data_IF_500806216775
#
_entry.id   IF_500806216775
#
_cell.length_a   1.000
_cell.length_b   1.000
_cell.length_c   1.000
_cell.angle_alpha   90.00
_cell.angle_beta   90.00
_cell.angle_gamma   90.00
#
_symmetry.space_group_name_H-M   'P 1'
#
loop_
_entity.id
_entity.type
_entity.pdbx_description
1 polymer ?
#
# COMPACT_ATOMS: atom_id res chain seq x y z
N UNK A 1 25.82 -9.21 -20.24
CA UNK A 1 24.34 -8.78 -18.83
C UNK A 1 24.69 -9.62 -17.75
N UNK A 2 25.20 -9.02 -17.14
CA UNK A 2 25.17 -10.08 -15.80
C UNK A 2 24.30 -10.38 -14.95
N UNK A 3 23.05 -11.29 -14.24
CA UNK A 3 21.94 -11.03 -13.91
C UNK A 3 22.14 -10.81 -12.61
N UNK A 4 21.32 -9.70 -12.25
CA UNK A 4 21.99 -8.65 -11.01
C UNK A 4 20.71 -9.31 -10.03
N UNK A 5 21.85 -9.65 -8.64
CA UNK A 5 21.55 -9.97 -7.78
C UNK A 5 20.07 -10.00 -7.18
N UNK A 6 19.33 -11.44 -6.53
CA UNK A 6 17.82 -10.61 -6.52
C UNK A 6 17.66 -10.10 -5.14
N UNK A 7 17.99 -9.01 -5.00
CA UNK A 7 18.54 -8.23 -3.76
C UNK A 7 16.95 -8.32 -3.29
N UNK A 8 16.05 -7.81 -4.20
CA UNK A 8 14.32 -7.19 -3.49
C UNK A 8 13.64 -8.50 -3.95
N UNK A 9 12.75 -9.01 -3.17
CA UNK A 9 11.61 -10.09 -3.63
C UNK A 9 10.45 -8.99 -3.40
N UNK A 10 9.50 -8.17 -3.66
CA UNK A 10 8.44 -7.79 -3.50
C UNK A 10 7.35 -8.39 -2.82
N UNK A 11 7.34 -9.93 -3.51
CA UNK A 11 6.16 -11.19 -2.84
C UNK A 11 6.27 -11.83 -2.14
N UNK A 12 7.21 -11.25 -1.06
CA UNK A 12 7.66 -12.07 0.06
C UNK A 12 7.37 -10.53 1.29
N UNK A 13 7.01 -8.75 0.67
CA UNK A 13 7.07 -8.12 1.59
C UNK A 13 5.84 -7.99 2.24
N UNK A 14 4.85 -8.07 1.74
CA UNK A 14 3.39 -8.54 1.96
C UNK A 14 2.82 -9.93 2.91
N UNK A 15 2.42 -9.82 4.25
CA UNK A 15 2.58 -11.38 5.08
C UNK A 15 1.40 -12.30 4.18
N UNK A 16 1.35 -13.46 3.84
CA UNK A 16 0.67 -14.26 3.18
C UNK A 16 -0.75 -14.37 3.94
N UNK A 17 -1.73 -14.24 3.31
CA UNK A 17 -3.21 -14.27 4.36
C UNK A 17 -3.89 -15.42 3.24
N UNK A 18 -4.06 -16.20 4.02
CA UNK A 18 -4.68 -17.63 3.81
C UNK A 18 -5.39 -18.22 5.07
N UNK A 19 -7.07 -17.87 4.60
CA UNK A 19 -8.31 -18.12 5.10
C UNK A 19 -9.06 -18.78 3.80
N UNK A 20 -9.65 -20.01 5.05
CA UNK A 20 -10.27 -21.12 3.63
C UNK A 20 -11.53 -20.30 3.44
N UNK A 21 -12.46 -19.52 4.30
CA UNK A 21 -13.61 -18.74 3.70
C UNK A 21 -13.68 -17.42 3.70
N UNK A 22 -13.53 -16.72 2.31
CA UNK A 22 -13.81 -15.25 1.87
C UNK A 22 -15.19 -14.47 2.20
N UNK A 23 -15.13 -14.96 3.31
CA UNK A 23 -16.39 -14.52 3.39
C UNK A 23 -17.15 -13.23 2.80
N UNK A 24 -16.02 -11.80 2.93
CA UNK A 24 -16.45 -10.62 2.46
C UNK A 24 -16.63 -10.62 1.30
N UNK A 25 -15.99 -11.56 0.35
CA UNK A 25 -15.90 -11.68 -1.10
C UNK A 25 -17.57 -11.81 -1.40
N UNK A 26 -18.26 -12.91 -0.71
CA UNK A 26 -19.75 -13.31 -0.91
C UNK A 26 -20.73 -11.94 -0.17
N UNK A 27 -20.28 -11.59 0.71
CA UNK A 27 -21.16 -10.24 1.26
C UNK A 27 -20.93 -9.00 0.28
N UNK A 28 -19.73 -8.83 -0.36
CA UNK A 28 -19.31 -7.79 -1.12
C UNK A 28 -20.54 -7.75 -2.41
N UNK A 29 -20.52 -9.25 -2.70
CA UNK A 29 -21.41 -9.52 -4.23
C UNK A 29 -22.78 -9.39 -4.05
N UNK A 30 -23.48 -9.68 -2.59
CA UNK A 30 -25.16 -9.41 -1.89
C UNK A 30 -24.81 -7.74 -1.94
N UNK A 31 -24.06 -7.14 -1.35
CA UNK A 31 -23.97 -5.32 -0.86
C UNK A 31 -23.93 -4.60 -2.71
N UNK A 32 -23.46 -5.32 -3.77
CA UNK A 32 -23.69 -4.44 -5.30
C UNK A 32 -24.86 -4.89 -5.32
N UNK A 33 -25.81 -5.40 -4.72
CA UNK A 33 -27.14 -5.71 -5.48
C UNK A 33 -28.18 -5.29 -4.45
N UNK A 34 -28.10 -4.84 -2.93
CA UNK A 34 -29.12 -3.86 -1.79
C UNK A 34 -29.01 -2.69 -2.97
N UNK A 35 -30.03 -2.38 -1.85
CA UNK A 35 -30.37 -0.67 -1.96
C UNK A 35 -29.42 0.15 -1.48
N UNK A 36 -28.75 -0.21 -0.34
CA UNK A 36 -28.18 0.09 0.54
C UNK A 36 -27.05 1.38 -0.35
N UNK A 37 -27.03 2.57 -1.00
CA UNK A 37 -26.11 3.25 -1.47
C UNK A 37 -24.95 3.48 -1.05
N UNK A 38 -24.88 3.78 0.58
CA UNK A 38 -23.60 3.78 1.43
C UNK A 38 -22.93 2.20 1.48
N UNK A 39 -23.84 1.20 1.88
CA UNK A 39 -22.91 -0.02 1.49
C UNK A 39 -22.39 -0.58 0.21
N UNK A 40 -23.08 -0.24 -0.85
CA UNK A 40 -22.49 -0.02 -2.05
C UNK A 40 -21.41 0.62 -2.14
N UNK A 41 -21.20 1.98 -1.86
CA UNK A 41 -20.26 3.19 -1.99
C UNK A 41 -18.67 2.50 -1.16
N UNK A 42 -18.98 1.99 -0.26
CA UNK A 42 -17.64 1.56 0.74
C UNK A 42 -17.52 -0.03 0.22
N UNK A 43 -18.35 -0.23 -0.80
CA UNK A 43 -17.79 -1.81 -1.42
C UNK A 43 -16.91 -1.93 -2.44
N UNK A 44 -17.50 -0.37 -3.78
CA UNK A 44 -16.81 0.06 -4.24
C UNK A 44 -15.14 0.80 -3.90
N UNK A 45 -15.35 1.07 -2.60
CA UNK A 45 -14.06 2.23 -2.36
C UNK A 45 -13.14 0.80 -1.63
N UNK A 46 -13.10 0.09 -0.84
CA UNK A 46 -12.64 -1.38 -0.60
C UNK A 46 -12.10 -1.99 -1.80
N UNK A 47 -12.85 -2.06 -2.33
CA UNK A 47 -12.94 -2.85 -3.13
C UNK A 47 -12.78 -4.50 -3.88
N UNK A 48 -13.71 -5.27 -2.14
CA UNK A 48 -13.57 -6.41 -1.97
C UNK A 48 -14.02 -7.85 -3.49
N UNK A 49 -13.72 -7.08 -4.40
CA UNK A 49 -13.72 -8.16 -5.78
C UNK A 49 -12.40 -8.21 -6.99
N UNK A 50 -12.32 -9.43 -6.97
CA UNK A 50 -11.49 -10.02 -7.71
C UNK A 50 -12.15 -9.19 -9.47
N UNK A 51 -12.97 -9.67 -9.72
CA UNK A 51 -13.42 -9.13 -11.00
C UNK A 51 -14.35 -8.16 -10.92
N UNK A 52 -13.32 -6.61 -11.70
CA UNK A 52 -14.41 -5.67 -11.92
C UNK A 52 -15.20 -5.98 -13.34
N UNK A 53 -15.25 -7.20 -14.32
CA UNK A 53 -16.46 -6.79 -15.28
C UNK A 53 -17.69 -7.43 -14.32
N UNK A 54 -17.45 -8.38 -13.47
CA UNK A 54 -18.48 -8.84 -12.67
C UNK A 54 -19.41 -7.98 -11.83
N UNK A 55 -18.37 -7.00 -11.16
CA UNK A 55 -18.91 -5.89 -10.50
C UNK A 55 -19.85 -4.61 -11.52
N UNK A 56 -19.43 -4.53 -12.60
CA UNK A 56 -19.87 -3.80 -13.96
C UNK A 56 -20.71 -4.53 -13.94
N UNK A 57 -21.29 -5.73 -14.71
CA UNK A 57 -22.04 -6.75 -14.70
C UNK A 57 -23.68 -5.95 -13.63
N UNK A 58 -23.32 -6.81 -12.55
CA UNK A 58 -24.20 -6.12 -11.39
C UNK A 58 -25.09 -5.10 -11.92
N UNK A 59 -23.90 -4.02 -11.83
CA UNK A 59 -24.43 -2.93 -11.85
C UNK A 59 -25.60 -2.33 -12.50
N UNK A 60 -24.98 -2.73 -14.29
CA UNK A 60 -25.91 -2.39 -15.56
C UNK A 60 -27.36 -3.00 -15.29
N UNK A 61 -27.15 -3.87 -14.69
CA UNK A 61 -28.83 -4.72 -14.07
C UNK A 61 -29.60 -4.04 -13.08
N UNK A 62 -28.73 -3.00 -12.12
CA UNK A 62 -29.54 -2.10 -11.70
C UNK A 62 -30.97 -1.59 -12.31
N UNK A 63 -31.88 -1.07 -11.32
CA UNK A 63 -32.72 -0.41 -12.02
C UNK A 63 -32.64 1.25 -11.93
N UNK A 64 -32.50 1.82 -13.38
CA UNK A 64 -32.08 3.13 -13.36
C UNK A 64 -32.67 3.98 -12.10
N UNK A 65 -33.42 4.10 -11.52
CA UNK A 65 -33.63 4.52 -10.09
C UNK A 65 -32.54 4.41 -9.27
N UNK A 66 -32.08 3.92 -9.02
CA UNK A 66 -31.10 3.28 -7.82
C UNK A 66 -29.47 4.07 -8.61
N UNK A 67 -29.56 3.81 -10.02
CA UNK A 67 -28.35 4.52 -10.06
C UNK A 67 -28.49 6.07 -10.25
N UNK A 68 -29.84 6.43 -10.54
CA UNK A 68 -29.67 7.72 -10.11
C UNK A 68 -29.34 8.39 -8.69
N UNK A 69 -29.77 7.47 -7.97
CA UNK A 69 -30.33 7.99 -6.38
C UNK A 69 -28.33 7.71 -6.18
N UNK A 70 -28.22 6.85 -6.71
CA UNK A 70 -26.90 6.45 -6.71
C UNK A 70 -25.75 8.19 -6.61
N UNK A 71 -25.55 8.29 -8.07
CA UNK A 71 -25.01 9.50 -8.48
C UNK A 71 -25.61 10.71 -7.61
N UNK A 72 -26.54 10.93 -7.70
CA UNK A 72 -26.93 11.70 -6.17
C UNK A 72 -26.45 12.16 -5.31
N UNK A 73 -25.63 10.72 -4.81
CA UNK A 73 -25.60 10.53 -3.40
C UNK A 73 -23.47 11.26 -3.17
N UNK A 74 -23.26 10.40 -4.63
CA UNK A 74 -21.91 10.69 -4.38
C UNK A 74 -21.55 12.17 -5.16
N UNK A 75 -20.74 12.36 -3.99
CA UNK A 75 -20.19 14.12 -4.75
C UNK A 75 -19.70 14.04 -6.35
N UNK A 76 -20.07 15.60 -6.50
CA UNK A 76 -19.64 15.86 -8.17
C UNK A 76 -18.34 16.40 -8.35
N UNK A 77 -17.69 15.42 -9.52
CA UNK A 77 -16.14 15.37 -9.64
C UNK A 77 -16.76 17.05 -10.42
N UNK A 78 -16.26 18.25 -10.20
CA UNK A 78 -16.47 19.79 -11.14
C UNK A 78 -16.58 19.22 -12.83
N UNK A 79 -17.72 18.40 -13.40
CA UNK A 79 -17.94 18.32 -15.11
C UNK A 79 -19.56 18.31 -14.95
N UNK A 80 -19.98 19.88 -15.37
CA UNK A 80 -20.67 20.48 -16.30
C UNK A 80 -21.79 19.21 -17.01
N UNK A 81 -21.91 17.67 -16.89
CA UNK A 81 -22.53 17.06 -18.15
C UNK A 81 -24.05 16.58 -16.48
N UNK A 82 -25.06 16.76 -17.79
CA UNK A 82 -26.86 16.53 -17.28
C UNK A 82 -26.44 14.76 -16.81
N UNK A 83 -26.43 14.61 -15.92
CA UNK A 83 -25.94 13.15 -15.31
C UNK A 83 -27.30 12.40 -15.48
N UNK A 84 -28.60 12.94 -15.39
CA UNK A 84 -29.60 12.60 -16.09
C UNK A 84 -29.83 12.12 -17.54
N UNK A 85 -29.23 12.57 -18.34
CA UNK A 85 -28.92 12.11 -19.95
C UNK A 85 -28.63 10.81 -20.14
N UNK A 86 -27.38 10.59 -19.45
CA UNK A 86 -26.82 9.65 -19.37
C UNK A 86 -27.65 7.93 -19.83
N UNK A 87 -26.80 7.44 -20.50
CA UNK A 87 -27.22 5.62 -20.75
C UNK A 87 -26.95 5.06 -19.06
N UNK A 88 -27.77 4.00 -19.58
CA UNK A 88 -27.19 3.05 -17.78
C UNK A 88 -25.83 2.59 -18.02
N UNK A 89 -25.43 2.05 -18.93
CA UNK A 89 -24.05 1.95 -19.17
C UNK A 89 -22.84 3.31 -18.90
N UNK A 90 -23.43 4.35 -19.44
CA UNK A 90 -22.83 5.89 -18.88
C UNK A 90 -23.01 5.88 -17.39
N UNK A 91 -24.22 6.12 -16.47
CA UNK A 91 -23.99 5.70 -15.30
C UNK A 91 -23.40 4.68 -14.54
N UNK A 92 -23.08 4.01 -14.65
CA UNK A 92 -22.66 2.61 -14.13
C UNK A 92 -21.24 3.33 -14.07
N UNK A 93 -20.47 3.46 -15.74
CA UNK A 93 -18.88 3.81 -15.83
C UNK A 93 -18.64 5.59 -14.80
N UNK A 94 -19.54 6.07 -14.49
CA UNK A 94 -19.87 7.45 -13.73
C UNK A 94 -19.61 6.69 -12.16
N UNK A 95 -20.53 6.09 -11.47
CA UNK A 95 -20.29 5.32 -10.53
C UNK A 95 -19.04 5.04 -9.98
N UNK A 96 -18.53 4.23 -10.65
CA UNK A 96 -17.61 3.29 -11.25
C UNK A 96 -16.14 4.12 -10.46
N UNK A 97 -16.30 5.52 -11.38
CA UNK A 97 -14.89 6.40 -11.60
C UNK A 97 -15.13 7.52 -10.42
N UNK A 98 -16.14 7.32 -9.66
CA UNK A 98 -16.42 8.19 -8.44
C UNK A 98 -16.58 7.81 -6.86
N UNK A 99 -16.52 5.94 -7.58
CA UNK A 99 -16.54 5.32 -6.28
C UNK A 99 -15.47 4.45 -5.74
N UNK A 100 -14.44 4.03 -7.03
CA UNK A 100 -13.51 3.64 -6.60
C UNK A 100 -11.83 4.73 -6.72
N UNK A 101 -10.93 4.55 -5.72
CA UNK A 101 -10.21 5.65 -5.23
C UNK A 101 -9.13 6.15 -7.00
N UNK A 102 -9.10 7.15 -7.26
CA UNK A 102 -8.37 7.33 -8.35
C UNK A 102 -6.97 6.75 -8.28
N UNK A 103 -6.12 6.17 -9.39
CA UNK A 103 -4.68 5.79 -9.18
C UNK A 103 -4.28 6.89 -8.29
N UNK A 104 -3.39 6.48 -7.54
CA UNK A 104 -2.29 7.62 -6.82
C UNK A 104 -1.58 8.34 -7.97
N UNK A 105 -1.56 9.59 -8.12
CA UNK A 105 0.02 9.92 -9.01
C UNK A 105 1.36 9.58 -8.62
N UNK A 106 1.70 8.60 -8.78
CA UNK A 106 3.09 7.79 -8.39
C UNK A 106 4.52 8.90 -8.68
N UNK A 107 5.14 9.11 -7.73
CA UNK A 107 6.33 10.01 -8.05
C UNK A 107 7.65 9.10 -7.78
N UNK A 108 8.04 9.08 -8.58
CA UNK A 108 9.38 8.10 -8.37
C UNK A 108 10.45 8.08 -7.58
N UNK A 109 11.05 7.01 -7.10
CA UNK A 109 12.59 7.68 -6.18
C UNK A 109 13.40 8.96 -6.17
N UNK A 110 13.85 9.57 -5.59
CA UNK A 110 14.36 10.63 -5.82
C UNK A 110 15.49 11.10 -5.40
N UNK A 111 16.07 10.27 -4.21
CA UNK A 111 17.18 10.36 -3.42
C UNK A 111 18.57 9.67 -4.16
N UNK A 112 19.69 10.00 -3.97
CA UNK A 112 20.94 9.59 -4.93
C UNK A 112 22.05 9.46 -3.76
N UNK A 113 22.95 8.69 -4.11
CA UNK A 113 24.27 8.51 -3.06
C UNK A 113 25.04 10.02 -3.78
N UNK A 114 25.28 10.39 -2.37
CA UNK A 114 26.38 11.76 -3.11
C UNK A 114 27.93 11.69 -3.62
N UNK A 115 28.21 12.36 -4.28
CA UNK A 115 29.72 12.03 -4.78
C UNK A 115 30.37 11.93 -3.38
N UNK A 116 31.58 11.13 -3.70
CA UNK A 116 32.44 10.97 -2.87
C UNK A 116 33.15 12.05 -2.07
N UNK A 117 33.13 13.22 -2.71
CA UNK A 117 34.08 14.49 -2.64
C UNK A 117 32.76 15.24 -1.55
N UNK A 118 31.62 14.86 -1.36
CA UNK A 118 30.80 15.41 -0.35
C UNK A 118 31.14 15.04 0.89
N UNK A 119 30.88 15.64 1.74
CA UNK A 119 31.54 15.17 3.04
C UNK A 119 30.37 15.10 3.81
N UNK A 120 28.97 14.52 3.24
CA UNK A 120 28.17 13.78 3.57
C UNK A 120 28.02 12.99 5.26
N UNK A 121 27.63 13.72 6.06
CA UNK A 121 27.68 12.80 7.05
C UNK A 121 26.68 11.59 7.37
N UNK A 122 27.09 10.51 8.08
CA UNK A 122 26.43 9.04 7.80
C UNK A 122 25.38 9.27 8.12
N UNK A 123 24.89 9.78 9.37
CA UNK A 123 23.14 10.06 10.04
C UNK A 123 22.48 11.01 8.55
N UNK A 124 23.44 11.80 8.57
CA UNK A 124 22.26 12.71 7.43
C UNK A 124 21.98 11.60 6.31
N UNK A 125 22.96 11.06 5.65
CA UNK A 125 22.50 10.24 4.30
C UNK A 125 21.01 9.03 5.01
N UNK A 126 21.57 8.78 6.05
CA UNK A 126 20.34 7.64 6.41
C UNK A 126 19.10 8.17 6.85
N UNK A 127 18.71 9.33 7.21
CA UNK A 127 17.88 10.17 7.23
C UNK A 127 16.82 10.70 6.36
N UNK A 128 17.79 10.80 4.90
CA UNK A 128 17.37 11.07 3.76
C UNK A 128 17.26 9.82 3.44
N UNK A 129 17.31 9.18 3.34
CA UNK A 129 16.93 7.85 2.74
C UNK A 129 15.30 7.46 3.23
N UNK A 130 15.19 7.68 4.46
CA UNK A 130 14.59 7.21 5.36
C UNK A 130 12.89 8.26 4.66
N UNK A 131 13.49 9.55 4.68
CA UNK A 131 12.89 10.48 4.64
C UNK A 131 11.73 9.79 2.71
N UNK A 132 12.84 9.74 2.50
CA UNK A 132 12.43 9.33 0.99
C UNK A 132 11.42 7.78 1.02
N UNK A 133 11.72 6.91 1.75
CA UNK A 133 11.00 5.89 2.34
C UNK A 133 9.75 5.94 2.58
N UNK A 134 9.55 7.02 3.32
CA UNK A 134 8.55 7.60 3.81
C UNK A 134 7.86 8.43 3.00
N UNK A 135 8.18 9.35 2.00
CA UNK A 135 7.70 9.65 1.24
C UNK A 135 7.07 8.91 0.23
N UNK A 136 7.67 7.80 -0.05
CA UNK A 136 7.02 6.94 -1.34
C UNK A 136 6.03 6.05 -0.50
N UNK A 137 6.05 5.90 0.97
CA UNK A 137 4.88 5.31 1.48
C UNK A 137 3.75 5.98 1.60
N UNK A 138 3.57 6.80 1.78
CA UNK A 138 2.50 7.99 1.54
C UNK A 138 1.46 8.48 0.71
N UNK A 139 1.74 8.06 -0.74
CA UNK A 139 1.78 7.79 -2.04
C UNK A 139 0.76 6.85 -2.05
N UNK A 140 0.99 5.57 -0.69
CA UNK A 140 -0.03 4.60 -1.07
C UNK A 140 -1.59 4.89 -0.14
N UNK A 141 -2.38 4.70 -1.08
CA UNK A 141 -3.89 4.59 -0.51
C UNK A 141 -3.65 3.78 0.56
N UNK A 142 -5.23 3.66 1.67
CA UNK A 142 -5.22 2.80 2.52
C UNK A 142 -6.13 1.61 1.98
N UNK A 143 -6.90 1.97 0.77
CA UNK A 143 -7.45 1.06 0.35
C UNK A 143 -6.66 -0.15 -0.09
N UNK A 144 -5.92 0.17 -0.55
CA UNK A 144 -4.65 -0.74 -1.49
C UNK A 144 -3.67 -1.27 -0.49
N UNK A 145 -3.72 -1.02 0.92
CA UNK A 145 -2.92 -1.60 1.57
C UNK A 145 -4.24 -2.75 2.16
N UNK A 146 -5.22 -2.33 2.19
CA UNK A 146 -6.12 -3.47 2.94
C UNK A 146 -6.26 -4.29 1.57
N UNK A 147 -6.62 -3.72 0.48
CA UNK A 147 -6.20 -5.09 -0.70
C UNK A 147 -5.39 -5.90 -0.36
N UNK A 148 -4.08 -5.80 -0.45
CA UNK A 148 -2.60 -5.99 -0.50
C UNK A 148 -2.89 -7.11 0.85
N UNK A 149 -3.44 -6.61 2.60
CA UNK A 149 -3.14 -7.34 2.94
C UNK A 149 -4.32 -8.68 2.73
N UNK A 150 -5.40 -8.45 2.30
CA UNK A 150 -6.03 -9.47 2.43
C UNK A 150 -5.53 -10.47 0.44
N UNK A 151 -4.53 -10.25 0.41
CA UNK A 151 -4.03 -10.94 -0.94
C UNK A 151 -4.56 -10.24 -2.00
N UNK A 152 -5.25 -9.69 -2.34
CA UNK A 152 -5.39 -9.18 -3.91
C UNK A 152 -4.00 -8.47 -4.04
N UNK A 153 -4.20 -7.98 -5.65
CA UNK A 153 -3.44 -7.32 -6.39
C UNK A 153 -3.40 -6.15 -6.03
N UNK A 154 -2.34 -5.04 -5.78
CA UNK A 154 -2.67 -3.63 -5.44
C UNK A 154 -1.14 -3.06 -5.81
N UNK A 155 -1.65 -1.99 -6.93
CA UNK A 155 -0.68 -1.75 -8.05
C UNK A 155 0.38 -0.96 -7.29
N UNK A 156 -0.55 0.00 -6.31
CA UNK A 156 0.52 0.98 -5.91
C UNK A 156 1.47 0.42 -4.34
N UNK A 157 0.91 -0.62 -3.91
CA UNK A 157 2.14 -1.17 -3.32
C UNK A 157 3.26 -2.03 -3.73
N UNK A 158 2.52 -2.57 -4.91
CA UNK A 158 3.94 -2.85 -5.56
C UNK A 158 4.51 -2.30 -6.26
N UNK A 159 4.66 -0.84 -6.20
CA UNK A 159 5.11 0.38 -7.08
C UNK A 159 6.23 0.61 -5.99
N UNK A 160 5.38 0.87 -4.53
CA UNK A 160 6.17 1.09 -3.61
C UNK A 160 7.86 0.34 -3.25
N UNK A 161 7.00 -0.74 -3.16
CA UNK A 161 8.28 -1.93 -2.96
C UNK A 161 9.43 -2.06 -4.11
N UNK A 162 8.98 -1.61 -5.26
CA UNK A 162 10.07 -1.39 -6.80
C UNK A 162 11.20 -0.21 -6.43
N UNK A 163 10.30 0.77 -5.87
CA UNK A 163 11.31 1.70 -5.44
C UNK A 163 12.65 1.38 -4.67
N UNK A 164 12.19 0.27 -3.45
CA UNK A 164 13.12 0.18 -2.84
C UNK A 164 14.04 -0.73 -3.59
N UNK A 165 13.64 -1.61 -4.57
CA UNK A 165 14.23 -2.26 -5.42
C UNK A 165 15.41 -1.03 -6.59
N UNK A 166 14.74 -0.03 -7.05
CA UNK A 166 15.85 1.01 -8.11
C UNK A 166 16.66 1.29 -6.65
N UNK A 167 16.28 1.68 -5.52
CA UNK A 167 17.32 1.70 -4.81
C UNK A 167 18.78 0.76 -4.64
N UNK A 168 18.31 -0.52 -4.78
CA UNK A 168 19.38 -1.27 -4.38
C UNK A 168 20.18 -1.29 -5.52
N UNK A 169 19.73 -0.60 -6.94
CA UNK A 169 20.22 -0.94 -7.78
C UNK A 169 21.18 0.07 -8.38
N UNK A 170 20.80 1.73 -7.48
CA UNK A 170 21.95 2.55 -7.42
C UNK A 170 22.45 2.59 -6.62
N UNK A 171 22.42 1.49 -5.78
CA UNK A 171 23.64 1.64 -4.45
C UNK A 171 24.48 0.30 -5.17
N UNK A 172 24.12 -0.67 -5.80
CA UNK A 172 24.96 -1.63 -6.71
C UNK A 172 25.87 -0.99 -7.95
N UNK A 173 25.22 0.27 -8.32
CA UNK A 173 25.97 1.01 -9.22
C UNK A 173 26.91 1.76 -8.50
N UNK A 174 26.44 2.44 -7.61
CA UNK A 174 27.68 3.73 -7.26
C UNK A 174 28.78 2.82 -6.07
N UNK A 175 28.53 1.60 -5.57
CA UNK A 175 29.37 0.80 -4.63
C UNK A 175 30.65 0.18 -5.75
N UNK A 176 30.12 0.01 -6.60
CA UNK A 176 30.65 -0.36 -7.84
C UNK A 176 32.06 0.54 -8.30
N UNK A 177 31.59 1.58 -8.53
CA UNK A 177 32.24 2.92 -9.01
C UNK A 177 33.38 3.33 -7.71
N UNK A 178 32.39 3.29 -6.85
CA UNK A 178 33.28 3.86 -5.44
C UNK A 178 33.53 2.73 -3.83
N UNK A 179 34.19 1.60 -5.03
CA UNK A 179 34.58 0.79 -3.87
C UNK A 179 35.01 1.10 -2.07
N UNK A 180 35.62 2.32 -2.25
CA UNK A 180 36.08 3.16 -0.62
C UNK A 180 34.96 3.28 0.21
N UNK A 181 33.78 3.24 -0.74
CA UNK A 181 32.50 4.16 0.62
C UNK A 181 31.91 2.78 0.90
N UNK A 182 32.30 1.42 -0.09
CA UNK A 182 31.37 0.69 0.89
C UNK A 182 31.32 0.75 2.52
N UNK A 183 32.16 0.96 3.34
CA UNK A 183 32.49 1.36 4.29
C UNK A 183 31.74 2.66 5.13
N UNK A 184 31.69 3.46 3.94
CA UNK A 184 30.38 4.44 4.29
C UNK A 184 29.25 3.79 5.09
N UNK A 185 28.70 3.60 3.69
CA UNK A 185 27.67 2.39 3.40
C UNK A 185 27.00 1.41 4.52
N UNK A 186 28.35 0.59 5.29
CA UNK A 186 28.25 -0.29 5.98
C UNK A 186 28.20 0.61 7.53
N UNK A 187 28.30 1.43 7.95
CA UNK A 187 28.09 2.12 8.70
C UNK A 187 26.36 3.10 8.40
N UNK A 188 26.14 3.59 7.25
CA UNK A 188 25.06 3.97 7.01
C UNK A 188 23.32 2.82 7.50
N UNK A 189 24.50 1.51 6.69
CA UNK A 189 23.04 0.60 7.02
C UNK A 189 22.72 0.64 8.81
N UNK A 190 23.57 1.04 9.49
CA UNK A 190 23.56 0.77 10.96
C UNK A 190 22.35 1.32 11.02
N UNK A 191 22.48 2.50 10.79
CA UNK A 191 21.39 3.61 11.66
C UNK A 191 20.22 3.35 10.63
N UNK A 192 19.73 2.91 9.30
CA UNK A 192 18.63 2.38 9.32
C UNK A 192 18.09 1.11 9.43
N UNK A 193 18.68 0.84 10.28
CA UNK A 193 18.18 -0.97 10.99
C UNK A 193 17.22 -0.28 11.94
N UNK A 194 17.28 1.15 12.36
CA UNK A 194 16.01 1.93 13.18
C UNK A 194 15.14 2.69 12.37
N UNK A 195 15.51 3.17 11.71
CA UNK A 195 14.60 3.87 10.19
C UNK A 195 14.16 3.31 9.88
N UNK A 196 14.33 2.33 8.68
CA UNK A 196 13.51 2.13 7.63
C UNK A 196 13.85 0.63 7.31
N UNK A 197 13.05 -0.38 7.57
CA UNK A 197 13.00 -1.43 7.83
C UNK A 197 13.62 -2.09 6.08
N UNK A 198 12.58 -1.11 5.04
CA UNK A 198 12.53 -1.14 3.41
C UNK A 198 14.08 -1.20 3.00
N UNK A 199 14.36 0.12 3.59
CA UNK A 199 15.85 0.73 2.86
C UNK A 199 17.27 0.05 3.69
N UNK A 200 16.84 -0.67 5.39
CA UNK A 200 17.80 -1.35 5.29
C UNK A 200 18.05 -2.65 4.99
N UNK A 201 17.01 -3.39 4.37
CA UNK A 201 17.12 -4.71 3.96
C UNK A 201 17.74 -4.92 2.35
N UNK A 202 17.48 -3.46 2.23
CA UNK A 202 17.86 -3.16 0.65
C UNK A 202 19.56 -2.89 0.41
N UNK A 203 19.70 -2.15 1.38
CA UNK A 203 21.38 -1.77 1.83
C UNK A 203 22.12 -2.80 2.16
N UNK A 204 21.18 -3.60 2.92
CA UNK A 204 22.15 -4.85 3.78
C UNK A 204 22.41 -5.46 2.75
N UNK A 205 21.62 -5.94 1.91
CA UNK A 205 21.87 -6.96 0.41
C UNK A 205 22.97 -6.52 -0.31
N UNK A 206 23.01 -5.35 -0.94
CA UNK A 206 23.67 -4.71 -1.86
C UNK A 206 24.86 -4.62 -0.99
N UNK A 207 25.48 -4.43 0.10
CA UNK A 207 26.75 -4.66 0.82
C UNK A 207 27.40 -5.83 1.00
N UNK A 208 26.05 -7.16 0.96
CA UNK A 208 26.42 -8.90 1.48
C UNK A 208 27.04 -9.01 -0.33
N UNK A 209 27.09 -8.33 -1.45
CA UNK A 209 27.22 -8.47 -2.82
C UNK A 209 28.80 -8.38 -2.38
N UNK A 210 29.48 -7.38 -2.07
CA UNK A 210 30.68 -6.99 -1.58
C UNK A 210 31.33 -7.44 -0.57
N UNK A 211 31.09 -7.64 0.01
CA UNK A 211 31.42 -8.35 1.65
C UNK A 211 30.37 -9.94 2.40
N UNK A 212 30.65 -11.15 1.25
CA UNK A 212 30.08 -11.76 1.74
C UNK A 212 29.99 -13.07 3.33
N UNK A 213 31.50 -12.28 3.79
CA UNK A 213 31.69 -12.80 4.73
C UNK A 213 31.34 -11.81 6.40
N UNK A 214 30.52 -11.30 5.68
CA UNK A 214 30.00 -10.06 7.18
C UNK A 214 28.74 -10.21 7.18
N UNK A 215 27.99 -11.61 6.40
CA UNK A 215 27.10 -12.13 7.06
C UNK A 215 26.18 -11.81 8.21
N UNK A 216 26.89 -12.50 9.11
CA UNK A 216 26.43 -12.12 11.03
C UNK A 216 26.48 -11.09 11.87
N UNK A 217 27.26 -10.07 10.70
CA UNK A 217 26.99 -8.28 11.59
C UNK A 217 25.88 -7.64 10.98
N UNK A 218 24.75 -8.14 9.49
CA UNK A 218 23.70 -7.41 9.43
C UNK A 218 22.15 -8.18 9.22
N UNK A 219 21.92 -8.35 10.48
CA UNK A 219 20.11 -8.76 10.88
C UNK A 219 19.52 -8.41 9.66
N UNK A 220 19.41 -9.79 9.21
CA UNK A 220 17.73 -9.19 8.38
C UNK A 220 17.30 -9.98 8.40
N UNK A 221 15.52 -9.60 8.28
CA UNK A 221 14.20 -10.14 9.14
C UNK A 221 13.78 -10.98 8.36
N UNK A 222 13.37 -12.02 8.65
CA UNK A 222 12.52 -13.25 7.78
C UNK A 222 11.19 -12.69 7.57
N UNK A 223 10.31 -11.64 8.69
CA UNK A 223 9.38 -10.91 8.51
C UNK A 223 9.15 -10.21 7.84
N UNK A 224 7.87 -10.31 6.85
CA UNK A 224 7.56 -9.55 5.51
C UNK A 224 7.35 -8.11 6.38
N UNK A 225 7.72 -6.82 5.81
CA UNK A 225 8.12 -5.65 6.38
C UNK A 225 6.78 -5.06 5.91
N UNK A 226 5.94 -4.97 5.01
CA UNK A 226 4.59 -4.62 5.50
C UNK A 226 3.08 -5.08 6.72
N UNK A 227 4.00 -6.39 7.58
CA UNK A 227 3.40 -7.11 8.60
C UNK A 227 2.72 -5.81 9.44
N UNK A 228 3.48 -5.17 9.84
CA UNK A 228 3.54 -4.12 10.76
C UNK A 228 1.60 -3.28 10.74
N UNK A 229 1.33 -3.46 9.48
CA UNK A 229 0.25 -2.75 9.14
C UNK A 229 -0.64 -3.83 8.17
N UNK A 230 -0.49 -4.73 7.84
CA UNK A 230 -1.31 -5.72 7.10
C UNK A 230 -1.67 -6.72 8.32
N UNK A 231 -0.35 -7.34 9.07
CA UNK A 231 -1.09 -8.47 10.44
C UNK A 231 -2.17 -7.83 10.48
N UNK A 232 -2.41 -6.91 11.21
CA UNK A 232 -3.42 -6.11 12.03
C UNK A 232 -4.86 -6.10 11.18
N UNK A 233 -4.66 -5.64 10.39
CA UNK A 233 -5.92 -5.83 8.85
C UNK A 233 -6.55 -7.37 8.67
N UNK A 234 -5.29 -7.88 8.77
CA UNK A 234 -5.78 -9.76 8.55
C UNK A 234 -6.60 -10.17 10.04
N UNK A 235 -6.03 -9.17 11.06
CA UNK A 235 -6.63 -9.86 12.52
C UNK A 235 -7.81 -9.72 11.84
N UNK A 236 -8.61 -8.50 11.81
CA UNK A 236 -9.66 -8.01 11.56
C UNK A 236 -10.87 -8.62 10.90
N UNK A 237 -10.40 -9.24 9.50
CA UNK A 237 -10.69 -10.47 8.91
C UNK A 237 -11.01 -11.70 9.09
N UNK A 238 -10.34 -12.49 10.25
CA UNK A 238 -10.14 -13.69 10.93
C UNK A 238 -11.17 -13.70 11.63
N UNK A 239 -11.68 -12.85 12.52
CA UNK A 239 -11.78 -12.79 13.88
C UNK A 239 -13.73 -13.35 13.52
N UNK A 240 -14.03 -12.78 12.16
CA UNK A 240 -15.66 -13.22 11.65
C UNK A 240 -16.30 -12.55 12.71
N UNK A 241 -15.97 -11.25 13.36
CA UNK A 241 -16.53 -11.07 14.53
C UNK A 241 -17.97 -9.56 14.55
N UNK A 242 -18.06 -9.15 13.03
CA UNK A 242 -18.67 -8.01 12.37
C UNK A 242 -19.37 -8.61 11.35
N UNK A 243 -20.38 -8.01 10.66
CA UNK A 243 -21.01 -8.19 9.49
C UNK A 243 -20.13 -7.07 8.37
N UNK A 244 -20.46 -7.40 7.19
CA UNK A 244 -19.40 -5.94 5.99
C UNK A 244 -19.98 -5.06 6.20
N UNK A 245 -20.99 -4.44 6.89
CA UNK A 245 -21.26 -3.38 6.67
C UNK A 245 -20.39 -2.40 8.10
N UNK A 246 -20.37 -2.78 9.49
CA UNK A 246 -19.68 -2.64 10.36
C UNK A 246 -18.33 -2.99 10.05
N UNK A 247 -17.61 -3.63 8.54
CA UNK A 247 -16.09 -3.51 8.56
C UNK A 247 -16.11 -2.45 8.11
N UNK A 248 -17.32 -2.16 6.95
CA UNK A 248 -16.48 -0.69 6.14
C UNK A 248 -16.97 0.39 7.21
N UNK A 249 -17.46 0.66 8.27
CA UNK A 249 -17.07 1.58 8.93
C UNK A 249 -16.11 1.38 9.86
N UNK A 250 -15.72 0.45 10.29
CA UNK A 250 -13.69 0.19 10.42
C UNK A 250 -13.00 0.46 10.02
N UNK A 251 -13.13 -0.17 8.79
CA UNK A 251 -12.37 0.36 7.84
C UNK A 251 -12.47 1.82 7.67
N UNK A 252 -13.16 2.67 7.37
CA UNK A 252 -13.44 3.60 6.97
C UNK A 252 -12.75 4.73 8.30
N UNK A 253 -13.36 4.82 9.58
CA UNK A 253 -12.20 4.72 10.56
C UNK A 253 -10.85 4.57 10.70
N UNK A 254 -10.70 3.76 10.22
CA UNK A 254 -9.13 3.02 10.12
C UNK A 254 -8.15 4.30 8.87
N UNK A 255 -9.14 4.32 7.86
CA UNK A 255 -8.42 5.02 6.88
C UNK A 255 -8.31 6.50 7.38
N UNK A 256 -9.10 7.15 8.19
CA UNK A 256 -8.75 8.37 8.75
C UNK A 256 -7.28 8.41 9.47
N UNK A 257 -7.52 7.46 10.55
CA UNK A 257 -6.30 6.75 11.44
C UNK A 257 -5.02 6.58 10.52
N UNK A 258 -5.13 5.85 9.33
CA UNK A 258 -3.59 6.06 8.65
C UNK A 258 -3.26 7.48 7.90
N UNK A 259 -4.20 8.03 7.42
CA UNK A 259 -4.06 9.40 6.95
C UNK A 259 -3.58 10.21 7.92
N UNK A 260 -3.61 10.13 9.38
CA UNK A 260 -3.39 10.88 10.48
C UNK A 260 -1.77 10.22 10.98
N UNK A 261 -1.38 9.24 10.90
CA UNK A 261 -0.40 8.40 11.93
C UNK A 261 0.40 8.45 10.47
N UNK A 262 0.08 8.22 8.76
CA UNK A 262 1.31 8.04 8.09
C UNK A 262 1.54 9.30 6.90
N UNK A 263 0.29 9.89 6.73
CA UNK A 263 0.71 10.79 5.90
C UNK A 263 0.53 12.24 5.81
N UNK A 264 -0.02 12.32 7.17
CA UNK A 264 0.51 14.05 7.46
C UNK A 264 1.06 13.51 8.62
N UNK A 265 1.55 12.63 9.50
CA UNK A 265 3.07 12.90 10.48
C UNK A 265 4.07 13.23 9.46
N UNK A 266 4.95 14.23 10.12
CA UNK A 266 6.36 14.31 9.87
C UNK A 266 7.51 12.92 9.64
N UNK A 267 7.61 11.99 10.85
CA UNK A 267 8.45 10.77 11.11
C UNK A 267 7.08 9.51 10.92
N UNK A 268 8.14 8.70 10.32
CA UNK A 268 7.74 7.48 10.21
C UNK A 268 8.17 6.46 11.32
N UNK A 269 6.86 5.68 11.88
CA UNK A 269 7.77 4.74 13.06
C UNK A 269 6.83 3.35 12.12
N UNK A 270 8.47 2.55 11.68
CA UNK A 270 7.80 1.49 11.02
C UNK A 270 7.88 0.05 11.90
N UNK A 271 8.19 0.04 13.40
CA UNK A 271 8.37 -1.32 13.94
C UNK A 271 7.04 -0.88 15.05
N UNK A 272 6.29 0.00 15.12
CA UNK A 272 4.81 -0.29 15.91
C UNK A 272 3.97 -0.47 14.81
N UNK A 273 2.87 -1.50 15.17
CA UNK A 273 1.76 -1.64 14.19
C UNK A 273 0.71 -1.03 14.71
N UNK A 274 0.29 -1.00 13.14
CA UNK A 274 -0.71 0.16 13.21
C UNK A 274 -2.06 -0.47 13.89
N UNK A 275 -2.54 0.36 14.52
CA UNK A 275 -3.41 0.46 15.89
C UNK A 275 -4.74 -0.35 14.75
N UNK A 276 -5.02 -1.39 14.54
CA UNK A 276 -6.72 -1.59 13.82
C UNK A 276 -7.31 -1.74 15.09
N UNK A 277 -6.71 -1.46 16.14
CA UNK A 277 -8.21 -1.86 17.26
C UNK A 277 -9.39 -0.62 17.22
N UNK A 278 -10.92 -0.78 16.75
CA UNK A 278 -11.41 -0.02 16.60
C UNK A 278 -12.93 -1.48 17.42
N UNK A 279 -13.64 -1.20 17.89
CA UNK A 279 -14.73 -1.82 19.04
C UNK A 279 -15.86 -2.43 17.54
N UNK A 280 -15.78 -3.74 17.16
CA UNK A 280 -17.17 -3.52 16.32
C UNK A 280 -19.02 -2.93 16.88
N UNK A 281 -18.93 -1.93 16.00
CA UNK A 281 -20.49 -1.38 16.92
C UNK A 281 -21.59 -2.56 16.14
N UNK A 282 -21.63 -3.48 17.62
CA UNK A 282 -22.95 -4.42 17.91
C UNK A 282 -24.45 -3.53 17.58
N UNK A 283 -24.85 -3.50 16.64
CA UNK A 283 -26.73 -3.35 16.80
C UNK A 283 -27.52 -4.43 17.46
#
# INVERSE_FOLDING_TARGET
MASSPNIFLSKLETPRFFVRDRWWEEYAAITLSAYDIEAIFQGLRFGFFRDMEYVQYILERRPLSVLNSFLAAIPETSENHSLSELSNHEKVREILRRSIPAPPQLTPWRWFPPAPEDLSDVQTIALDIEAESHFQFRQIAFEDIVRAALGYEAPSVEWFLQQHRALGVLFLEHMKEYPKEITLYSTVEKHLRTLSPFAHQTLAKCLMVFQPDVENNMPLSDTPRLSFIAGPIQQLFKENSCNLGDMFEILSGLAARFQQTYTHSSTMSWTQDFDASLPCISA
#
